data_IF_560494521845
#
_entry.id   IF_560494521845
#
_cell.length_a   1.000
_cell.length_b   1.000
_cell.length_c   1.000
_cell.angle_alpha   90.00
_cell.angle_beta   90.00
_cell.angle_gamma   90.00
#
_symmetry.space_group_name_H-M   'P 1'
#
loop_
_entity.id
_entity.type
_entity.pdbx_description
1 polymer ?
#
# COMPACT_ATOMS: atom_id res chain seq x y z
N UNK A 1 -21.69 53.22 -7.66
CA UNK A 1 -20.77 52.67 -7.96
C UNK A 1 -20.18 51.62 -6.49
N UNK A 2 -20.86 50.34 -6.89
CA UNK A 2 -20.37 49.32 -5.92
C UNK A 2 -19.24 48.68 -5.32
N UNK A 3 -18.36 48.99 -3.90
CA UNK A 3 -17.33 48.02 -4.12
C UNK A 3 -16.70 46.47 -3.69
N UNK A 4 -16.67 46.26 -5.00
CA UNK A 4 -16.64 44.63 -5.26
C UNK A 4 -16.17 43.84 -3.49
N UNK A 5 -17.02 42.79 -4.07
CA UNK A 5 -17.39 41.27 -3.12
C UNK A 5 -15.71 40.86 -2.80
N UNK A 6 -14.94 40.95 -2.93
CA UNK A 6 -13.65 40.19 -3.24
C UNK A 6 -13.24 39.89 -1.69
N UNK A 7 -13.28 40.57 -0.82
CA UNK A 7 -13.04 40.15 0.60
C UNK A 7 -13.20 38.92 1.47
N UNK A 8 -14.78 38.18 1.09
CA UNK A 8 -15.40 36.89 1.23
C UNK A 8 -14.59 35.97 0.59
N UNK A 9 -13.61 35.52 0.16
CA UNK A 9 -12.90 35.19 -0.20
C UNK A 9 -11.80 34.71 -0.19
N UNK A 10 -10.65 34.95 0.54
CA UNK A 10 -9.53 34.75 1.36
C UNK A 10 -9.68 34.83 2.42
N UNK A 11 -10.35 33.98 2.54
CA UNK A 11 -10.25 33.08 4.75
C UNK A 11 -10.22 31.66 4.43
N UNK A 12 -10.45 31.02 2.89
CA UNK A 12 -10.87 29.58 3.17
C UNK A 12 -9.67 28.68 2.28
N UNK A 13 -8.23 29.24 2.65
CA UNK A 13 -7.17 28.87 2.20
C UNK A 13 -6.46 28.36 3.28
N UNK A 14 -6.52 27.81 4.04
CA UNK A 14 -5.88 27.02 5.37
C UNK A 14 -6.36 25.38 5.75
N UNK A 15 -6.08 24.50 4.93
CA UNK A 15 -4.72 24.00 5.32
C UNK A 15 -4.97 22.65 4.29
N UNK A 16 -3.79 22.96 2.90
CA UNK A 16 -3.34 22.09 2.13
C UNK A 16 -2.38 21.74 2.42
N UNK A 17 -1.97 20.75 3.64
CA UNK A 17 -0.60 19.69 3.68
C UNK A 17 -0.61 19.38 1.67
N UNK A 18 0.46 19.66 1.49
CA UNK A 18 1.32 19.59 0.35
C UNK A 18 2.35 18.58 0.78
N UNK A 19 1.40 17.05 0.61
CA UNK A 19 2.39 15.67 1.24
C UNK A 19 3.55 15.54 -0.04
N UNK A 20 4.84 15.47 0.29
CA UNK A 20 5.67 15.24 -0.33
C UNK A 20 6.04 14.12 -0.47
N UNK A 21 5.61 13.39 -1.65
CA UNK A 21 6.05 12.33 -2.52
C UNK A 21 7.09 12.08 -3.13
N UNK A 22 8.03 10.82 -2.35
CA UNK A 22 9.80 11.11 -2.81
C UNK A 22 9.14 9.34 -3.54
N UNK A 23 9.95 9.22 -5.04
CA UNK A 23 10.14 8.05 -5.84
C UNK A 23 11.29 7.29 -4.75
N UNK A 24 11.26 6.06 -4.37
CA UNK A 24 12.44 5.29 -4.23
C UNK A 24 13.10 4.60 -4.77
N UNK A 25 12.27 3.65 -5.32
CA UNK A 25 12.59 2.89 -6.77
C UNK A 25 11.82 2.74 -7.45
N UNK A 26 12.03 2.00 -9.21
CA UNK A 26 11.34 1.72 -10.02
C UNK A 26 12.22 0.63 -10.83
N UNK A 27 11.20 -0.55 -11.17
CA UNK A 27 11.54 -1.33 -12.02
C UNK A 27 10.84 -1.49 -13.18
N UNK A 28 10.90 -3.03 -14.16
CA UNK A 28 9.84 -3.28 -14.46
C UNK A 28 8.64 -3.60 -14.37
N UNK A 29 8.41 -3.64 -12.79
CA UNK A 29 7.64 -4.43 -12.37
C UNK A 29 6.71 -3.82 -11.22
N UNK A 30 7.46 -3.19 -10.66
CA UNK A 30 6.27 -2.22 -9.48
C UNK A 30 7.47 -0.68 -9.53
N UNK A 31 7.09 0.32 -8.93
CA UNK A 31 7.17 1.36 -8.46
C UNK A 31 6.92 1.50 -6.84
N UNK A 32 7.86 1.85 -6.14
CA UNK A 32 7.46 2.45 -4.61
C UNK A 32 7.86 3.85 -4.44
N UNK A 33 7.26 4.37 -3.80
CA UNK A 33 6.84 5.82 -3.40
C UNK A 33 6.83 6.06 -2.06
N UNK A 34 7.34 7.29 -1.30
CA UNK A 34 7.35 7.52 0.29
C UNK A 34 6.55 8.82 0.41
N UNK A 35 5.42 8.75 1.06
CA UNK A 35 5.03 9.84 1.81
C UNK A 35 5.56 10.05 2.91
N UNK A 36 6.08 10.98 3.01
CA UNK A 36 7.51 11.07 4.71
C UNK A 36 6.21 11.29 5.69
N UNK A 37 5.66 12.51 5.42
CA UNK A 37 4.86 13.01 6.22
C UNK A 37 3.16 11.80 7.04
N UNK A 38 3.37 11.04 6.39
CA UNK A 38 2.39 9.92 6.56
C UNK A 38 2.87 8.34 7.09
N UNK A 39 4.12 8.50 7.19
CA UNK A 39 5.00 7.00 7.27
C UNK A 39 4.59 6.18 6.38
N UNK A 40 4.39 6.50 5.10
CA UNK A 40 3.25 5.79 4.16
C UNK A 40 4.04 5.16 3.02
N UNK A 41 4.81 3.99 2.66
CA UNK A 41 5.30 3.19 1.38
C UNK A 41 4.02 2.93 0.80
N UNK A 42 3.96 3.82 -0.30
CA UNK A 42 3.21 3.52 -1.59
C UNK A 42 3.83 2.66 -2.75
N UNK A 43 3.17 1.49 -2.98
CA UNK A 43 3.91 0.61 -4.12
C UNK A 43 2.41 0.56 -5.33
N UNK A 44 3.11 0.39 -6.57
CA UNK A 44 2.35 0.07 -7.47
C UNK A 44 2.57 -1.16 -8.05
N UNK A 45 2.07 -2.01 -8.74
CA UNK A 45 2.39 -3.24 -8.85
C UNK A 45 2.05 -3.34 -10.43
N UNK A 46 3.00 -3.49 -11.71
CA UNK A 46 2.44 -3.56 -12.92
C UNK A 46 2.08 -4.70 -13.99
N UNK A 47 1.76 -4.44 -15.13
CA UNK A 47 1.09 -5.41 -16.04
C UNK A 47 2.21 -6.31 -16.22
N UNK A 48 3.43 -6.01 -16.31
CA UNK A 48 4.79 -6.90 -16.89
C UNK A 48 5.00 -7.54 -15.89
N UNK A 49 4.47 -7.72 -14.94
CA UNK A 49 4.52 -8.73 -13.62
C UNK A 49 4.06 -10.19 -14.14
N UNK A 50 3.55 -10.43 -15.47
CA UNK A 50 3.03 -11.57 -16.37
C UNK A 50 4.39 -11.88 -16.65
N UNK A 51 5.56 -11.57 -16.71
CA UNK A 51 7.11 -12.33 -17.38
C UNK A 51 7.72 -12.10 -16.34
N UNK A 52 7.41 -11.61 -14.37
CA UNK A 52 7.99 -12.30 -13.92
C UNK A 52 8.25 -13.79 -13.64
N UNK A 53 9.59 -14.49 -13.12
CA UNK A 53 10.12 -15.10 -12.53
C UNK A 53 10.04 -15.34 -10.95
N UNK A 54 10.30 -16.57 -10.43
CA UNK A 54 10.04 -16.79 -9.26
C UNK A 54 11.10 -15.91 -7.95
N UNK A 55 12.19 -15.79 -8.60
CA UNK A 55 13.47 -14.86 -8.25
C UNK A 55 13.48 -13.33 -8.06
N UNK A 56 12.67 -13.41 -9.34
CA UNK A 56 12.46 -11.25 -9.22
C UNK A 56 11.12 -11.28 -8.72
N UNK A 57 10.09 -12.06 -8.35
CA UNK A 57 8.94 -11.88 -7.39
C UNK A 57 9.38 -11.63 -6.45
N UNK A 58 10.53 -12.61 -5.20
CA UNK A 58 11.08 -12.31 -4.35
C UNK A 58 11.97 -11.63 -3.42
N UNK A 59 12.52 -11.07 -5.18
CA UNK A 59 13.39 -9.92 -5.06
C UNK A 59 12.65 -8.32 -5.19
N UNK A 60 11.67 -8.18 -5.67
CA UNK A 60 10.87 -7.47 -5.64
C UNK A 60 9.91 -6.89 -3.93
N UNK A 61 9.67 -8.34 -3.45
CA UNK A 61 8.77 -8.08 -2.49
C UNK A 61 10.30 -7.81 -1.05
N UNK A 62 11.46 -8.29 -1.26
CA UNK A 62 12.54 -7.68 -0.34
C UNK A 62 12.54 -6.51 -0.58
N UNK A 63 12.67 -5.98 -1.91
CA UNK A 63 13.30 -4.51 -1.73
C UNK A 63 12.16 -3.56 -0.99
N UNK A 64 11.21 -4.18 -0.91
CA UNK A 64 9.64 -3.50 -0.83
C UNK A 64 10.11 -3.15 0.69
N UNK A 65 9.99 -4.35 1.20
CA UNK A 65 10.37 -4.43 2.71
C UNK A 65 11.97 -3.45 3.62
N UNK A 66 12.97 -3.94 2.69
CA UNK A 66 13.98 -2.32 2.58
C UNK A 66 13.96 -1.70 2.71
N UNK A 67 13.11 -1.34 1.90
CA UNK A 67 12.33 0.41 1.60
C UNK A 67 11.56 0.61 2.42
N UNK A 68 10.85 0.04 3.02
CA UNK A 68 9.92 -0.21 4.43
C UNK A 68 10.44 0.58 5.67
N UNK A 69 11.21 -0.31 5.71
CA UNK A 69 11.95 -0.30 7.25
C UNK A 69 13.44 0.95 6.76
N UNK A 70 13.73 0.82 5.87
CA UNK A 70 14.96 2.21 5.71
C UNK A 70 14.10 3.53 5.79
N UNK A 71 13.27 3.79 5.80
CA UNK A 71 12.35 5.03 5.94
C UNK A 71 11.32 5.04 6.60
N UNK A 72 11.44 4.20 7.92
CA UNK A 72 10.39 4.07 9.08
C UNK A 72 8.79 4.04 8.84
N UNK A 73 8.66 3.75 7.65
CA UNK A 73 7.27 3.44 7.33
C UNK A 73 6.34 2.43 7.98
N UNK A 74 5.27 2.76 8.58
CA UNK A 74 4.12 2.20 9.14
C UNK A 74 3.07 2.08 8.54
N UNK A 75 2.80 2.40 7.62
CA UNK A 75 1.88 2.23 6.67
C UNK A 75 2.62 1.64 5.49
N UNK A 76 1.35 0.87 4.69
CA UNK A 76 1.96 0.44 3.34
C UNK A 76 0.49 0.23 2.39
N UNK A 77 0.03 0.70 1.41
CA UNK A 77 -0.23 0.51 0.12
C UNK A 77 0.00 0.16 -1.30
N UNK A 78 -0.48 -1.20 -1.33
CA UNK A 78 0.08 -2.03 -2.54
C UNK A 78 -1.34 -1.44 -3.39
N UNK A 79 -1.11 -1.41 -4.60
CA UNK A 79 -1.42 -1.68 -6.26
C UNK A 79 -1.52 -2.83 -6.86
N UNK A 80 -2.31 -3.91 -6.70
CA UNK A 80 -1.84 -5.03 -7.07
C UNK A 80 -3.00 -4.75 -8.25
N UNK A 81 -3.59 -4.31 -8.86
CA UNK A 81 -5.06 -4.30 -10.04
C UNK A 81 -4.44 -4.48 -11.45
N UNK A 82 -3.39 -4.67 -11.40
CA UNK A 82 -2.35 -5.07 -12.43
C UNK A 82 -1.26 -5.95 -12.30
N UNK A 83 -1.29 -6.49 -11.31
CA UNK A 83 -0.59 -8.05 -10.95
C UNK A 83 -0.93 -9.42 -11.56
N UNK A 84 -0.44 -9.66 -12.54
CA UNK A 84 -0.53 -10.93 -13.31
C UNK A 84 0.76 -12.02 -13.14
N UNK A 85 1.25 -11.99 -11.63
CA UNK A 85 2.19 -12.84 -11.64
C UNK A 85 1.47 -13.71 -11.01
N UNK A 86 1.71 -15.12 -11.31
CA UNK A 86 1.02 -16.30 -10.61
C UNK A 86 1.57 -16.83 -9.36
N UNK A 87 1.11 -16.69 -8.58
CA UNK A 87 1.88 -16.40 -6.73
C UNK A 87 1.78 -18.38 -6.46
N UNK A 88 2.56 -19.14 -6.63
CA UNK A 88 2.62 -20.57 -5.95
C UNK A 88 2.23 -20.40 -4.53
N UNK A 89 1.85 -21.71 -4.44
CA UNK A 89 1.51 -22.10 -3.35
C UNK A 89 3.08 -22.31 -1.94
N UNK A 90 3.76 -22.32 -2.64
CA UNK A 90 5.10 -22.20 -1.88
C UNK A 90 5.20 -20.85 -1.53
N UNK A 91 5.11 -19.76 -2.89
CA UNK A 91 5.41 -18.27 -2.59
C UNK A 91 4.03 -17.94 -1.20
N UNK A 92 3.05 -18.62 -1.46
CA UNK A 92 2.27 -17.50 -0.44
C UNK A 92 2.86 -17.57 0.83
N UNK A 93 3.05 -19.46 1.31
CA UNK A 93 3.58 -19.82 2.43
C UNK A 93 5.36 -18.67 2.90
N UNK A 94 5.45 -18.60 2.31
CA UNK A 94 7.37 -17.53 2.15
C UNK A 94 6.38 -16.58 2.66
N UNK A 95 5.38 -15.67 1.57
CA UNK A 95 4.58 -14.62 2.27
C UNK A 95 4.39 -14.12 3.50
N UNK A 96 3.42 -15.63 4.06
CA UNK A 96 2.89 -15.37 5.28
C UNK A 96 3.95 -15.70 6.20
N UNK A 97 5.13 -16.62 6.17
CA UNK A 97 5.89 -17.33 7.65
C UNK A 97 7.57 -16.40 7.32
N UNK A 98 7.53 -15.83 6.54
CA UNK A 98 8.77 -14.87 6.33
C UNK A 98 8.36 -13.02 5.63
N UNK A 99 8.01 -13.22 5.08
CA UNK A 99 7.59 -11.68 4.29
C UNK A 99 6.98 -10.52 5.74
N UNK A 100 5.51 -11.27 5.73
CA UNK A 100 4.92 -10.78 6.78
C UNK A 100 5.78 -10.55 8.32
N UNK A 101 6.42 -11.58 8.60
CA UNK A 101 6.91 -11.39 10.04
C UNK A 101 7.81 -10.02 10.09
N UNK A 102 8.65 -9.60 8.89
CA UNK A 102 9.54 -9.14 8.95
C UNK A 102 9.03 -7.69 8.62
N UNK A 103 8.05 -7.82 8.14
CA UNK A 103 7.13 -5.80 7.81
C UNK A 103 6.37 -5.92 9.80
N UNK A 104 5.91 -7.28 10.60
CA UNK A 104 5.63 -6.87 11.92
C UNK A 104 6.94 -5.95 12.32
N UNK A 105 7.80 -7.06 12.75
CA UNK A 105 9.36 -6.46 13.28
C UNK A 105 9.79 -4.63 12.90
N UNK A 106 9.42 -4.60 11.55
CA UNK A 106 9.59 -3.49 10.93
C UNK A 106 8.94 -2.19 11.36
N UNK A 107 7.33 -2.52 11.57
CA UNK A 107 6.75 -1.99 12.65
C UNK A 107 5.42 -1.21 12.15
N UNK A 108 5.09 -1.98 11.23
CA UNK A 108 4.12 -2.05 10.27
C UNK A 108 2.70 -1.86 11.17
N UNK A 109 1.72 -0.92 10.74
CA UNK A 109 0.48 -1.04 11.58
C UNK A 109 -0.89 -1.02 10.54
N UNK A 110 -0.78 -0.77 9.50
CA UNK A 110 -1.90 -1.00 8.60
C UNK A 110 -1.19 -0.85 6.83
N UNK A 111 -1.95 -2.33 6.44
CA UNK A 111 -1.63 -2.34 5.23
C UNK A 111 -3.17 -2.80 3.80
N UNK A 112 -2.82 -1.62 3.52
CA UNK A 112 -4.01 -1.22 2.19
C UNK A 112 -3.56 -1.89 1.24
N UNK A 113 -4.29 -3.19 0.53
CA UNK A 113 -3.94 -3.94 -0.75
C UNK A 113 -5.43 -4.02 -1.64
N UNK A 114 -4.47 -3.26 -2.86
CA UNK A 114 -5.69 -2.75 -3.96
C UNK A 114 -5.90 -3.96 -4.68
N UNK A 115 -6.96 -4.53 -5.00
CA UNK A 115 -7.51 -5.76 -6.22
C UNK A 115 -8.04 -5.52 -6.99
N UNK A 116 -8.90 -6.10 -8.06
CA UNK A 116 -10.03 -5.83 -8.39
C UNK A 116 -11.32 -6.33 -8.20
N UNK A 117 -11.88 -5.51 -8.16
CA UNK A 117 -13.64 -6.14 -7.07
C UNK A 117 -13.76 -7.87 -7.42
N UNK A 118 -13.49 -8.19 -8.17
CA UNK A 118 -13.91 -9.81 -8.73
C UNK A 118 -13.06 -10.85 -7.70
N UNK A 119 -12.06 -10.23 -7.37
CA UNK A 119 -10.43 -11.08 -6.75
C UNK A 119 -10.96 -10.48 -5.35
N UNK A 120 -11.45 -9.42 -4.88
CA UNK A 120 -11.87 -9.38 -3.35
C UNK A 120 -13.08 -9.90 -3.00
N UNK A 121 -13.85 -9.76 -3.68
CA UNK A 121 -15.58 -11.01 -3.70
C UNK A 121 -14.90 -12.73 -3.36
N UNK A 122 -13.79 -13.01 -3.68
CA UNK A 122 -13.13 -14.37 -3.98
C UNK A 122 -12.56 -14.50 -2.58
N UNK A 123 -11.98 -13.36 -2.26
CA UNK A 123 -10.65 -13.46 -0.95
C UNK A 123 -12.04 -13.31 0.54
N UNK A 124 -13.55 -12.28 0.23
CA UNK A 124 -14.14 -12.27 1.75
C UNK A 124 -15.13 -13.71 1.86
N UNK A 125 -14.86 -14.64 0.72
CA UNK A 125 -15.11 -16.06 1.45
C UNK A 125 -14.20 -16.78 1.86
N UNK A 126 -12.79 -16.45 1.88
CA UNK A 126 -11.94 -16.91 2.26
C UNK A 126 -10.96 -16.65 3.99
N UNK A 127 -11.68 -15.68 4.26
CA UNK A 127 -11.51 -14.34 5.49
C UNK A 127 -12.35 -14.44 6.60
N UNK A 128 -12.67 -15.35 7.37
CA UNK A 128 -13.02 -15.37 8.61
C UNK A 128 -11.95 -14.99 9.68
N UNK A 129 -11.28 -13.40 9.64
CA UNK A 129 -10.35 -13.46 10.56
C UNK A 129 -11.21 -13.49 12.16
N UNK A 130 -11.36 -14.16 13.00
CA UNK A 130 -10.78 -14.33 14.15
C UNK A 130 -9.64 -15.30 14.92
N UNK A 131 -9.04 -14.76 15.27
CA UNK A 131 -8.92 -15.03 16.59
C UNK A 131 -7.89 -13.75 17.12
N UNK A 132 -8.06 -12.87 18.13
CA UNK A 132 -7.25 -12.74 19.83
C UNK A 132 -5.93 -12.96 19.31
N UNK A 133 -4.64 -12.24 19.27
CA UNK A 133 -3.54 -12.06 19.90
C UNK A 133 -2.84 -10.70 19.44
N UNK A 134 -2.31 -10.45 20.03
CA UNK A 134 -2.16 -8.57 20.12
C UNK A 134 -0.85 -7.99 19.37
N UNK A 135 -0.89 -8.63 18.54
CA UNK A 135 0.26 -8.53 17.24
C UNK A 135 0.00 -8.67 15.33
N UNK A 136 -1.27 -8.71 15.59
CA UNK A 136 -2.40 -8.40 14.26
C UNK A 136 -1.58 -7.22 13.49
N UNK A 137 -1.12 -7.17 12.31
CA UNK A 137 -1.58 -6.62 11.29
C UNK A 137 -2.70 -5.91 10.52
N UNK A 138 -3.06 -4.72 10.16
CA UNK A 138 -4.25 -4.80 10.17
C UNK A 138 -4.02 -4.45 8.62
N UNK A 139 -4.77 -5.53 8.00
CA UNK A 139 -4.71 -5.66 6.45
C UNK A 139 -5.87 -5.98 6.18
N UNK A 140 -6.58 -4.84 5.22
CA UNK A 140 -7.72 -5.16 4.30
C UNK A 140 -7.65 -5.09 3.30
N UNK A 141 -8.46 -5.42 2.57
CA UNK A 141 -8.67 -5.34 0.75
C UNK A 141 -9.69 -3.98 0.33
N UNK A 142 -9.19 -3.58 -0.94
CA UNK A 142 -9.97 -2.35 -1.67
C UNK A 142 -10.04 -2.67 -2.93
N UNK A 143 -11.15 -2.21 -3.47
CA UNK A 143 -11.18 -1.95 -4.95
C UNK A 143 -10.83 -0.84 -5.07
N UNK A 144 -11.10 0.10 -4.60
CA UNK A 144 -10.72 1.85 -4.75
C UNK A 144 -9.82 2.06 -3.80
N UNK A 145 -8.80 2.46 -4.60
CA UNK A 145 -7.59 4.19 -3.96
C UNK A 145 -7.97 4.87 -3.03
N UNK A 146 -9.24 4.99 -3.22
CA UNK A 146 -10.24 6.24 -2.68
C UNK A 146 -10.09 5.73 -1.04
N UNK A 147 -10.90 4.45 -1.32
CA UNK A 147 -11.46 4.19 0.10
C UNK A 147 -10.00 3.22 0.86
N UNK A 148 -9.42 3.03 0.25
CA UNK A 148 -7.66 2.56 0.45
C UNK A 148 -7.34 3.62 1.89
N UNK A 149 -6.92 4.52 0.92
CA UNK A 149 -6.19 6.20 1.54
C UNK A 149 -6.70 6.52 2.85
N UNK A 150 -8.40 6.95 2.42
CA UNK A 150 -9.20 7.22 3.55
C UNK A 150 -8.95 6.18 4.48
N UNK A 151 -8.88 4.82 4.65
CA UNK A 151 -9.16 3.70 5.98
C UNK A 151 -7.20 4.36 5.96
N UNK A 152 -6.12 4.05 5.42
CA UNK A 152 -4.68 4.27 5.55
C UNK A 152 -4.61 6.27 6.81
N UNK A 153 -5.68 7.09 6.72
CA UNK A 153 -5.63 8.22 7.33
C UNK A 153 -6.78 7.94 8.20
N UNK A 154 -7.65 6.99 8.89
CA UNK A 154 -7.90 6.74 9.70
C UNK A 154 -7.34 6.54 10.96
#
# INVERSE_FOLDING_TARGET
>A
MPISNDQAQINNIRTLATYVMEKLYESEFVSHFIVKEESLLKSTWKGDTATMNADQFTAECKEQIHLFAANNASKLYSDSRNFNYPISPEQQAWLDNELLPQLITAGIAKWALIYPEEFIAQLSVNQLLEEENSQSVNIRFFSSETEAIEWLHQ
#
